data_IF_261062625738
#
_entry.id   IF_261062625738
#
_cell.length_a   1.000
_cell.length_b   1.000
_cell.length_c   1.000
_cell.angle_alpha   90.00
_cell.angle_beta   90.00
_cell.angle_gamma   90.00
#
_symmetry.space_group_name_H-M   'P 1'
#
loop_
_entity.id
_entity.type
_entity.pdbx_description
1 polymer ?
#
# COMPACT_ATOMS: atom_id res chain seq x y z
N UNK A 1 -10.56 10.28 16.22
CA UNK A 1 -9.62 11.32 16.03
C UNK A 1 -9.77 12.77 16.00
N UNK A 2 -10.18 13.60 17.08
CA UNK A 2 -9.85 15.28 17.01
C UNK A 2 -9.90 15.25 18.73
N UNK A 3 -8.92 16.18 18.94
CA UNK A 3 -8.54 16.77 19.91
C UNK A 3 -8.92 17.68 20.97
N UNK A 4 -8.87 18.58 19.84
CA UNK A 4 -9.35 20.16 20.68
C UNK A 4 -10.83 20.42 20.37
N UNK A 5 -12.12 20.06 20.38
CA UNK A 5 -13.28 20.19 20.18
C UNK A 5 -14.63 19.13 21.37
N UNK A 6 -15.38 19.84 21.59
CA UNK A 6 -16.50 19.78 22.88
C UNK A 6 -17.34 18.26 22.52
N UNK A 7 -16.97 17.87 21.72
CA UNK A 7 -18.04 16.71 20.95
C UNK A 7 -17.32 14.95 20.86
N UNK A 8 -16.27 15.30 21.21
CA UNK A 8 -15.01 14.19 21.58
C UNK A 8 -15.17 13.17 22.77
N UNK A 9 -15.26 11.58 21.68
CA UNK A 9 -15.25 10.60 22.81
C UNK A 9 -13.05 10.54 22.77
N UNK A 10 -12.42 9.92 23.90
CA UNK A 10 -11.14 9.73 23.85
C UNK A 10 -11.01 8.39 23.45
N UNK A 11 -10.44 8.25 22.72
CA UNK A 11 -9.99 6.77 21.88
C UNK A 11 -8.58 6.86 22.24
N UNK A 12 -8.36 5.63 22.78
CA UNK A 12 -6.59 5.11 23.53
C UNK A 12 -5.96 4.73 22.02
N UNK A 13 -5.15 5.27 21.73
CA UNK A 13 -4.64 5.18 20.59
C UNK A 13 -2.95 4.24 20.69
N UNK A 14 -3.27 2.87 19.73
CA UNK A 14 -2.38 2.28 19.71
C UNK A 14 -0.48 2.21 19.79
N UNK A 15 -0.15 2.94 19.96
CA UNK A 15 1.23 3.61 20.14
C UNK A 15 1.72 3.53 20.86
N UNK A 16 3.02 2.86 20.71
CA UNK A 16 3.84 1.81 21.96
C UNK A 16 4.69 3.28 22.97
N UNK A 17 5.33 2.77 24.02
CA UNK A 17 6.08 4.50 24.69
C UNK A 17 7.40 4.28 24.32
N UNK A 18 8.24 2.91 24.44
CA UNK A 18 9.71 2.31 23.97
C UNK A 18 9.64 2.24 21.89
N UNK A 19 10.89 3.17 21.80
CA UNK A 19 11.12 3.18 20.20
C UNK A 19 12.00 2.31 19.47
N UNK A 20 12.05 1.31 19.16
CA UNK A 20 13.15 0.52 18.43
C UNK A 20 12.80 0.47 16.56
N UNK A 21 14.50 0.50 16.54
CA UNK A 21 15.08 0.94 15.22
C UNK A 21 15.98 0.60 14.90
N UNK A 22 16.51 -0.20 13.48
CA UNK A 22 15.53 0.18 12.40
C UNK A 22 14.76 -0.78 12.99
N UNK A 23 13.29 -0.81 12.33
CA UNK A 23 12.45 -1.53 12.23
C UNK A 23 12.88 -3.32 11.49
N UNK A 24 13.40 -2.65 9.96
CA UNK A 24 13.83 -3.78 9.50
C UNK A 24 12.83 -4.86 8.85
N UNK A 25 11.59 -5.13 9.44
CA UNK A 25 10.62 -5.24 8.40
C UNK A 25 10.44 -4.42 7.12
N UNK A 26 9.71 -4.83 5.96
CA UNK A 26 9.62 -4.27 4.62
C UNK A 26 8.21 -3.82 4.86
N UNK A 27 8.00 -2.55 3.99
CA UNK A 27 6.82 -1.66 4.24
C UNK A 27 6.16 -1.94 2.55
N UNK A 28 5.15 -1.80 2.10
CA UNK A 28 4.43 -1.90 0.67
C UNK A 28 4.10 -0.58 0.68
N UNK A 29 3.97 0.65 -0.35
CA UNK A 29 3.09 1.74 -0.25
C UNK A 29 2.18 1.74 -1.45
N UNK A 30 0.95 1.72 -0.90
CA UNK A 30 -0.15 1.66 -2.16
C UNK A 30 -0.76 3.04 -2.11
N UNK A 31 -0.43 3.80 -3.90
CA UNK A 31 -1.67 5.05 -4.18
C UNK A 31 -2.72 4.86 -4.43
N UNK A 32 -3.30 3.42 -4.30
CA UNK A 32 -5.15 3.21 -4.31
C UNK A 32 -5.51 2.46 -3.92
N UNK A 33 -6.63 1.92 -2.98
CA UNK A 33 -6.90 1.53 -2.22
C UNK A 33 -7.44 -0.01 -2.70
N UNK A 34 -7.63 -0.07 -4.21
CA UNK A 34 -7.64 -1.10 -5.11
C UNK A 34 -6.25 -1.91 -5.40
N UNK A 35 -5.07 -1.59 -5.19
CA UNK A 35 -3.92 -2.30 -5.36
C UNK A 35 -3.72 -3.58 -3.99
N UNK A 36 -4.74 -3.08 -2.64
CA UNK A 36 -4.20 -4.10 -1.65
C UNK A 36 -4.64 -5.61 -1.43
N UNK A 37 -5.93 -5.33 -2.77
CA UNK A 37 -6.03 -7.28 -2.62
C UNK A 37 -5.32 -8.46 -3.72
N UNK A 38 -4.57 -7.40 -5.08
CA UNK A 38 -3.57 -8.23 -5.55
C UNK A 38 -2.73 -8.01 -4.80
N UNK A 39 -1.73 -7.33 -4.30
CA UNK A 39 -0.72 -7.11 -3.33
C UNK A 39 -0.83 -8.50 -2.26
N UNK A 40 -1.71 -8.40 -1.24
CA UNK A 40 -2.08 -9.18 -0.40
C UNK A 40 -2.12 -10.55 -0.53
N UNK A 41 -2.71 -11.11 -2.04
CA UNK A 41 -2.76 -12.61 -2.51
C UNK A 41 -1.52 -12.91 -3.17
N UNK A 42 -0.53 -12.18 -3.88
CA UNK A 42 0.85 -12.38 -4.10
C UNK A 42 1.62 -12.11 -3.28
N UNK A 43 1.75 -11.59 -2.20
CA UNK A 43 2.13 -11.77 -0.66
C UNK A 43 2.15 -13.08 -0.67
N UNK A 44 1.03 -13.24 0.19
CA UNK A 44 0.70 -14.75 0.53
C UNK A 44 0.84 -16.41 -0.26
N UNK A 45 1.01 -16.06 -1.49
CA UNK A 45 1.51 -17.04 -2.31
C UNK A 45 2.75 -16.99 -2.47
N UNK A 46 3.36 -16.13 -2.21
CA UNK A 46 5.02 -16.17 -1.93
C UNK A 46 6.37 -15.72 -0.59
N UNK A 47 5.21 -15.54 0.21
CA UNK A 47 6.00 -15.63 1.32
C UNK A 47 5.91 -16.68 1.89
N UNK A 48 6.87 -16.98 3.39
CA UNK A 48 6.61 -18.22 4.15
C UNK A 48 5.23 -18.10 5.09
N UNK A 49 4.66 -19.91 5.33
CA UNK A 49 3.59 -20.21 5.33
C UNK A 49 3.09 -19.35 6.82
N UNK A 50 3.95 -18.46 7.49
CA UNK A 50 3.29 -18.13 8.57
C UNK A 50 3.98 -16.17 8.40
N UNK A 51 4.11 -15.67 7.48
CA UNK A 51 4.65 -14.57 7.51
C UNK A 51 3.30 -13.65 7.56
N UNK A 52 3.20 -12.34 8.60
CA UNK A 52 1.99 -11.86 9.20
C UNK A 52 2.24 -10.70 8.31
N UNK A 53 1.63 -10.10 6.82
CA UNK A 53 1.25 -8.83 6.35
C UNK A 53 0.03 -8.25 7.21
N UNK A 54 0.23 -7.15 7.58
CA UNK A 54 -1.23 -6.18 7.91
C UNK A 54 -1.13 -4.80 7.00
N UNK A 55 -2.37 -4.08 6.99
CA UNK A 55 -2.56 -3.10 6.74
C UNK A 55 -3.17 -1.79 7.64
N UNK A 56 -2.08 -0.72 7.23
CA UNK A 56 -2.06 0.68 8.10
C UNK A 56 -3.03 1.28 7.05
N UNK A 57 -3.87 1.94 7.06
CA UNK A 57 -4.80 2.68 6.32
C UNK A 57 -4.67 4.23 6.98
N UNK A 58 -4.25 4.92 5.74
CA UNK A 58 -3.70 6.29 6.10
C UNK A 58 -4.47 7.11 5.02
N UNK A 59 -3.72 8.44 5.08
CA UNK A 59 -4.84 9.58 3.96
C UNK A 59 -4.66 9.24 2.97
N UNK A 60 -6.00 10.02 2.07
CA UNK A 60 -6.15 10.18 1.14
C UNK A 60 -7.45 9.27 0.28
N UNK A 61 -8.09 8.80 1.14
CA UNK A 61 -9.63 8.07 1.00
C UNK A 61 -10.43 8.49 1.90
N UNK A 62 -11.50 9.03 1.54
CA UNK A 62 -12.45 9.90 2.12
C UNK A 62 -13.31 8.94 3.09
N UNK A 63 -12.89 7.49 2.74
CA UNK A 63 -14.16 6.45 3.81
C UNK A 63 -13.70 6.06 5.09
N UNK A 64 -14.37 5.87 6.04
CA UNK A 64 -13.52 4.74 7.27
C UNK A 64 -13.42 3.88 6.81
N UNK A 65 -12.39 3.00 7.57
CA UNK A 65 -11.63 1.48 7.24
C UNK A 65 -12.78 0.58 7.58
N UNK A 66 -13.32 0.70 8.36
CA UNK A 66 -15.07 -0.02 8.67
C UNK A 66 -15.88 -0.27 7.43
N UNK A 67 -15.69 0.09 6.19
CA UNK A 67 -16.59 0.71 4.82
C UNK A 67 -15.78 -0.03 4.26
N UNK A 68 -14.36 -0.99 4.25
CA UNK A 68 -13.79 -1.78 3.18
C UNK A 68 -14.23 -2.64 3.17
N UNK A 69 -15.04 -3.53 2.13
CA UNK A 69 -15.21 -5.29 2.00
C UNK A 69 -13.94 -5.97 1.54
N UNK A 70 -13.47 -5.01 0.79
CA UNK A 70 -11.57 -5.55 0.49
C UNK A 70 -11.06 -6.06 1.82
N UNK A 71 -10.94 -4.92 2.95
CA UNK A 71 -10.03 -5.25 3.80
C UNK A 71 -10.40 -6.61 4.86
N UNK A 72 -12.52 -6.28 5.05
CA UNK A 72 -13.32 -7.69 6.25
C UNK A 72 -12.58 -9.28 5.37
N UNK A 73 -13.11 -8.66 4.07
CA UNK A 73 -12.37 -10.16 3.25
C UNK A 73 -11.25 -10.73 3.21
N UNK A 74 -10.11 -10.03 2.73
CA UNK A 74 -8.68 -10.12 3.22
C UNK A 74 -8.31 -10.56 4.55
N UNK A 75 -9.01 -9.98 5.70
CA UNK A 75 -8.86 -10.38 7.00
C UNK A 75 -9.81 -11.30 7.04
N UNK A 76 -10.82 -12.05 6.84
CA UNK A 76 -11.81 -13.18 6.60
C UNK A 76 -11.03 -14.30 6.08
N UNK A 77 -10.56 -14.16 5.01
CA UNK A 77 -9.18 -14.60 4.39
C UNK A 77 -7.99 -15.58 4.94
N UNK A 78 -7.66 -14.78 5.88
CA UNK A 78 -6.47 -14.57 6.66
C UNK A 78 -4.97 -14.24 6.03
N UNK A 79 -5.59 -13.53 4.94
CA UNK A 79 -4.71 -12.33 4.00
C UNK A 79 -4.09 -11.48 4.79
N UNK A 80 -4.59 -10.80 5.35
CA UNK A 80 -3.91 -10.29 6.48
C UNK A 80 -3.80 -10.36 7.72
N UNK A 81 -3.12 -9.86 8.24
CA UNK A 81 -3.30 -10.13 9.75
C UNK A 81 -3.73 -9.08 10.77
N UNK A 82 -4.01 -8.56 10.30
CA UNK A 82 -4.78 -6.96 10.94
C UNK A 82 -4.98 -5.72 10.60
N UNK A 83 -5.35 -4.96 10.37
CA UNK A 83 -6.15 -3.24 9.84
C UNK A 83 -5.60 -2.03 11.35
N UNK A 84 -4.90 -1.73 10.70
CA UNK A 84 -4.72 -0.10 11.68
C UNK A 84 -5.22 1.11 10.76
N UNK A 85 -5.46 2.17 11.78
CA UNK A 85 -5.85 3.40 11.07
C UNK A 85 -4.59 4.71 11.39
N UNK A 86 -4.36 5.26 10.89
CA UNK A 86 -3.32 6.63 10.97
C UNK A 86 -3.46 7.98 10.94
N UNK A 87 -3.05 8.51 11.53
CA UNK A 87 -3.65 10.17 10.70
C UNK A 87 -5.16 10.35 11.05
N UNK A 88 -5.30 10.97 9.83
CA UNK A 88 -6.63 11.37 9.63
C UNK A 88 -7.46 10.06 9.83
N UNK A 89 -7.15 9.22 8.82
CA UNK A 89 -7.68 7.81 8.85
C UNK A 89 -8.58 7.46 10.43
N UNK A 90 -9.66 6.80 9.94
CA UNK A 90 -10.50 6.16 11.28
C UNK A 90 -11.28 5.25 11.11
N UNK A 91 -11.42 4.13 11.79
CA UNK A 91 -12.07 3.22 11.67
C UNK A 91 -11.63 1.50 11.51
N UNK A 92 -10.37 1.36 11.81
CA UNK A 92 -9.84 0.01 12.23
C UNK A 92 -9.84 -0.69 13.25
N UNK A 93 -9.11 -1.77 12.88
CA UNK A 93 -9.06 -2.57 14.40
C UNK A 93 -8.02 -1.86 15.86
N UNK A 94 -7.24 -0.98 15.21
CA UNK A 94 -6.83 0.27 15.94
C UNK A 94 -6.11 1.10 15.14
N UNK A 95 -6.35 2.23 16.09
CA UNK A 95 -6.28 3.95 15.82
C UNK A 95 -4.67 3.90 16.78
N UNK A 96 -4.29 4.88 15.31
CA UNK A 96 -2.70 5.11 15.49
C UNK A 96 -2.54 6.61 15.34
N UNK A 97 -2.21 8.03 16.19
CA UNK A 97 -1.95 8.88 15.99
C UNK A 97 -1.09 9.63 14.41
N UNK A 98 -0.39 9.07 14.15
CA UNK A 98 0.85 8.81 13.37
C UNK A 98 0.89 7.60 12.52
N UNK A 99 1.35 7.94 11.43
CA UNK A 99 1.32 6.96 10.76
C UNK A 99 2.79 6.19 10.72
N UNK A 100 3.76 6.44 11.16
CA UNK A 100 4.99 5.93 11.82
C UNK A 100 4.73 5.64 12.96
N UNK A 101 3.78 6.00 14.05
CA UNK A 101 3.58 5.37 15.50
C UNK A 101 2.59 3.83 14.66
N UNK A 102 1.63 4.28 13.89
CA UNK A 102 1.06 2.98 13.62
C UNK A 102 1.96 1.68 12.92
N UNK A 103 2.72 2.00 11.93
CA UNK A 103 4.06 1.23 11.43
C UNK A 103 4.58 0.65 12.68
N UNK A 104 5.15 1.65 13.70
CA UNK A 104 5.90 1.21 14.52
C UNK A 104 5.68 -0.27 15.05
N UNK A 105 3.75 0.21 16.00
CA UNK A 105 3.14 -0.42 16.77
C UNK A 105 2.97 -2.02 15.76
N UNK A 106 2.62 -1.79 14.57
CA UNK A 106 1.92 -3.17 13.49
C UNK A 106 3.77 -3.93 13.63
N UNK A 107 4.58 -3.74 13.99
CA UNK A 107 6.14 -4.40 13.47
C UNK A 107 6.65 -4.90 14.75
N UNK A 108 6.81 -3.62 15.71
CA UNK A 108 7.31 -4.34 16.92
C UNK A 108 6.15 -4.85 18.55
N UNK A 109 5.10 -4.03 18.31
CA UNK A 109 3.82 -4.66 19.34
C UNK A 109 3.48 -5.94 18.62
N UNK A 110 2.41 -5.71 17.50
CA UNK A 110 1.42 -7.10 16.56
C UNK A 110 2.51 -8.07 15.75
N UNK A 111 3.99 -7.48 15.77
CA UNK A 111 4.85 -9.02 15.11
C UNK A 111 4.10 -9.03 14.15
N UNK A 112 3.96 -7.85 12.98
CA UNK A 112 3.76 -8.24 11.92
C UNK A 112 5.61 -8.35 10.96
N UNK A 113 4.99 -9.59 10.27
CA UNK A 113 6.65 -9.60 9.13
C UNK A 113 6.74 -8.32 8.25
N UNK A 114 5.81 -8.07 7.96
CA UNK A 114 5.37 -7.05 6.60
C UNK A 114 4.28 -5.96 6.52
N UNK A 115 4.47 -4.89 6.06
CA UNK A 115 3.40 -3.85 6.55
C UNK A 115 2.32 -3.16 4.90
N UNK A 116 1.47 -3.16 4.56
CA UNK A 116 0.88 -2.34 3.43
C UNK A 116 0.65 -1.06 3.89
N UNK A 117 0.78 0.43 3.15
CA UNK A 117 0.55 1.62 3.84
C UNK A 117 -0.08 1.97 2.99
N UNK A 118 -1.39 2.47 2.89
CA UNK A 118 -1.92 3.33 1.52
C UNK A 118 -3.36 3.33 1.95
N UNK A 119 -4.15 4.29 1.41
CA UNK A 119 -5.33 4.68 1.13
C UNK A 119 -6.36 4.42 1.42
N UNK A 120 -7.56 4.27 2.53
CA UNK A 120 -8.72 3.57 1.97
C UNK A 120 -9.89 3.78 1.06
N UNK A 121 -11.09 3.34 0.89
CA UNK A 121 -12.16 3.58 0.00
C UNK A 121 -12.04 5.29 0.09
N UNK A 122 -12.90 5.23 -1.41
CA UNK A 122 -13.00 6.95 -1.48
C UNK A 122 -11.90 7.95 -2.05
N UNK A 123 -10.98 7.00 -2.68
CA UNK A 123 -9.69 8.08 -2.75
C UNK A 123 -10.22 10.06 -3.31
N UNK A 124 -10.02 10.66 -2.90
CA UNK A 124 -10.08 11.88 -2.98
C UNK A 124 -9.36 12.46 -3.94
N UNK A 125 -10.15 13.55 -4.96
CA UNK A 125 -8.85 14.03 -6.12
C UNK A 125 -9.31 15.38 -6.32
N UNK A 126 -8.88 16.23 -7.43
CA UNK A 126 -9.14 17.65 -7.99
C UNK A 126 -8.56 17.09 -9.49
N UNK A 127 -8.20 18.27 -10.32
CA UNK A 127 -7.33 18.42 -11.29
C UNK A 127 -5.99 18.66 -11.30
N UNK A 128 -5.56 18.83 -10.13
CA UNK A 128 -3.98 19.67 -10.02
C UNK A 128 -3.16 18.35 -9.82
N UNK A 129 -1.87 18.89 -9.79
CA UNK A 129 -1.10 17.75 -10.25
C UNK A 129 -0.71 17.16 -9.03
N UNK A 130 -1.03 17.85 -7.55
CA UNK A 130 -1.05 17.42 -6.22
C UNK A 130 -2.01 17.13 -5.76
N UNK A 131 -3.04 17.77 -5.88
CA UNK A 131 -4.10 17.49 -5.18
C UNK A 131 -4.74 16.42 -5.35
N UNK A 132 -4.68 15.23 -5.32
CA UNK A 132 -5.02 13.92 -5.52
C UNK A 132 -4.69 13.10 -4.10
N UNK A 133 -5.65 12.16 -3.91
CA UNK A 133 -5.34 11.45 -2.33
C UNK A 133 -3.90 9.94 -2.12
N UNK A 134 -3.70 10.03 -4.19
CA UNK A 134 -2.03 9.03 -3.81
C UNK A 134 -1.36 9.94 -3.34
N UNK A 135 -0.97 11.17 -3.05
CA UNK A 135 -0.03 11.58 -2.90
C UNK A 135 0.02 11.32 -1.44
N UNK A 136 -0.65 10.86 -0.21
CA UNK A 136 -0.34 10.00 0.69
C UNK A 136 0.69 8.90 0.91
N UNK A 137 0.83 8.63 -0.43
CA UNK A 137 2.26 7.76 -0.69
C UNK A 137 3.57 8.36 -0.30
N UNK A 138 3.91 9.78 -0.70
CA UNK A 138 4.83 10.57 -0.09
C UNK A 138 5.32 10.18 1.72
N UNK A 139 4.16 10.89 2.11
CA UNK A 139 4.16 10.72 3.54
C UNK A 139 4.31 8.96 3.96
N UNK A 140 3.98 8.45 3.37
CA UNK A 140 4.20 6.78 3.74
C UNK A 140 5.20 6.33 3.76
N UNK A 141 6.03 6.63 2.35
CA UNK A 141 7.21 6.22 2.54
C UNK A 141 8.26 6.52 2.99
N UNK A 142 8.13 8.06 3.31
CA UNK A 142 9.18 9.05 3.91
C UNK A 142 8.80 8.27 5.56
N UNK A 143 7.76 7.86 6.14
CA UNK A 143 7.61 7.50 7.36
C UNK A 143 8.33 5.69 7.07
N UNK A 144 8.45 5.18 6.75
CA UNK A 144 9.06 3.44 6.24
C UNK A 144 10.24 3.91 6.12
N UNK A 145 10.59 4.83 5.59
CA UNK A 145 12.23 5.13 5.40
C UNK A 145 12.81 5.63 6.25
N UNK A 146 12.59 6.74 7.33
CA UNK A 146 12.63 7.31 8.40
C UNK A 146 13.27 6.27 9.63
N UNK A 147 11.84 4.98 9.76
CA UNK A 147 12.00 3.97 10.40
C UNK A 147 13.39 2.85 10.30
N UNK A 148 13.55 2.91 9.00
CA UNK A 148 14.83 1.89 8.94
C UNK A 148 13.81 0.75 8.07
N UNK A 149 12.66 0.84 7.57
CA UNK A 149 12.17 -0.07 6.38
C UNK A 149 12.31 -0.29 5.14
N UNK A 150 12.62 -1.42 4.98
CA UNK A 150 12.96 -1.49 3.14
C UNK A 150 11.86 -1.43 2.73
N UNK A 151 11.29 -0.45 1.44
CA UNK A 151 10.56 0.59 1.64
C UNK A 151 9.90 -0.07 -0.04
N UNK A 152 9.17 -0.38 -0.50
CA UNK A 152 8.38 -0.42 -1.85
C UNK A 152 7.67 0.13 -2.42
N UNK A 153 7.57 0.70 -3.77
CA UNK A 153 6.23 1.61 -3.83
C UNK A 153 5.75 0.72 -4.88
N UNK A 154 4.56 0.82 -4.48
CA UNK A 154 3.29 -0.07 -5.70
C UNK A 154 3.46 0.97 -7.03
N UNK A 155 3.39 0.56 -8.22
CA UNK A 155 3.30 1.59 -9.38
C UNK A 155 1.81 1.34 -9.58
N UNK A 156 1.13 2.24 -10.19
CA UNK A 156 0.11 2.85 -10.77
C UNK A 156 0.63 2.74 -12.04
N UNK A 157 0.00 1.21 -12.87
CA UNK A 157 0.29 0.88 -13.73
C UNK A 157 -1.15 1.26 -14.86
N UNK A 158 -1.41 1.74 -15.59
CA UNK A 158 -2.69 1.70 -17.06
C UNK A 158 -2.39 1.18 -18.42
N UNK A 159 -2.85 -0.03 -18.79
CA UNK A 159 -3.05 -0.64 -20.24
C UNK A 159 -4.39 0.27 -20.82
N UNK A 160 -5.05 0.54 -20.21
CA UNK A 160 -6.33 1.16 -20.25
C UNK A 160 -6.14 2.27 -20.80
N UNK A 161 -5.79 3.42 -20.52
CA UNK A 161 -5.89 5.03 -20.85
C UNK A 161 -5.82 5.12 -22.38
N UNK A 162 -6.68 5.72 -23.33
CA UNK A 162 -6.88 5.80 -24.63
C UNK A 162 -5.76 6.53 -24.66
N UNK A 163 -5.08 7.46 -24.19
CA UNK A 163 -4.09 8.12 -24.47
C UNK A 163 -2.52 7.72 -24.56
N UNK A 164 -2.05 7.78 -25.10
CA UNK A 164 -0.92 6.89 -25.85
C UNK A 164 0.09 6.84 -24.42
N UNK A 165 0.53 8.81 -23.92
CA UNK A 165 1.54 9.09 -22.64
C UNK A 165 0.53 8.47 -21.72
N UNK A 166 -0.68 7.90 -21.46
CA UNK A 166 -0.74 7.80 -20.11
C UNK A 166 -0.43 6.01 -20.20
N UNK A 167 0.10 5.35 -21.34
CA UNK A 167 -0.38 4.10 -21.22
C UNK A 167 1.35 3.63 -20.30
N UNK A 168 1.19 2.79 -19.59
CA UNK A 168 2.60 1.90 -18.76
C UNK A 168 2.36 2.54 -17.49
N UNK A 169 3.65 3.25 -17.03
CA UNK A 169 3.37 3.62 -15.50
C UNK A 169 2.93 5.14 -15.43
N UNK A 170 1.89 5.37 -14.29
CA UNK A 170 1.56 6.53 -14.23
C UNK A 170 1.88 7.70 -13.70
N UNK A 171 1.60 9.16 -14.82
CA UNK A 171 2.82 10.13 -13.97
C UNK A 171 2.25 10.30 -12.53
N UNK A 172 0.88 10.23 -12.19
CA UNK A 172 0.80 9.79 -10.44
C UNK A 172 2.57 9.12 -9.63
N UNK A 173 2.34 8.09 -9.96
CA UNK A 173 3.60 7.59 -9.67
C UNK A 173 5.20 7.66 -10.20
N UNK A 174 5.38 8.47 -11.09
CA UNK A 174 6.42 9.35 -11.16
C UNK A 174 6.73 10.83 -10.49
N UNK A 175 5.19 10.88 -10.36
CA UNK A 175 5.70 12.48 -9.16
C UNK A 175 5.67 11.99 -7.64
N UNK A 176 5.26 10.89 -7.58
CA UNK A 176 5.64 10.30 -6.53
C UNK A 176 7.33 10.47 -6.17
N UNK A 177 8.07 9.54 -6.87
CA UNK A 177 9.20 9.03 -7.22
C UNK A 177 10.22 10.17 -7.43
N UNK A 178 9.97 11.12 -8.26
CA UNK A 178 10.63 12.74 -8.77
C UNK A 178 10.39 13.57 -7.17
N UNK A 179 9.68 13.36 -5.88
CA UNK A 179 9.22 14.07 -4.27
C UNK A 179 10.25 13.08 -3.55
N UNK A 180 10.75 12.06 -3.73
CA UNK A 180 10.76 10.94 -2.99
C UNK A 180 12.34 11.48 -2.43
N UNK A 181 12.83 11.86 -1.58
CA UNK A 181 13.65 12.02 -0.90
C UNK A 181 14.85 11.11 -0.52
N UNK A 182 14.55 9.74 -0.41
CA UNK A 182 14.80 8.58 -0.42
C UNK A 182 14.79 7.62 -1.33
N UNK A 183 15.68 6.85 -1.55
CA UNK A 183 15.35 5.35 -2.75
C UNK A 183 14.39 4.38 -2.17
N UNK A 184 13.58 3.78 -3.19
CA UNK A 184 12.89 3.37 -2.70
C UNK A 184 12.57 1.70 -3.89
N UNK A 185 12.07 0.63 -3.64
CA UNK A 185 12.20 -0.19 -4.82
C UNK A 185 10.95 0.04 -5.31
N UNK A 186 10.69 -0.73 -6.67
CA UNK A 186 9.42 -0.75 -7.65
C UNK A 186 9.21 -2.27 -8.39
N UNK A 187 8.61 -2.97 -8.50
CA UNK A 187 8.44 -4.08 -8.90
C UNK A 187 7.24 -4.06 -9.93
N UNK A 188 7.53 -4.58 -11.24
CA UNK A 188 6.72 -4.38 -11.97
C UNK A 188 6.29 -5.87 -12.87
N UNK A 189 5.74 -5.76 -13.66
CA UNK A 189 5.19 -7.34 -13.92
C UNK A 189 6.07 -7.08 -15.58
N UNK A 190 6.49 -8.24 -16.13
CA UNK A 190 7.06 -8.60 -17.99
C UNK A 190 6.96 -6.92 -18.64
N UNK A 191 5.51 -7.50 -18.52
CA UNK A 191 5.34 -6.57 -19.63
C UNK A 191 4.87 -4.98 -19.44
N UNK A 192 5.40 -4.45 -18.26
CA UNK A 192 5.91 -2.76 -18.17
C UNK A 192 6.92 -2.48 -18.00
N UNK A 193 7.59 -2.10 -19.02
CA UNK A 193 9.03 -1.98 -18.53
C UNK A 193 9.43 -0.40 -17.63
N UNK A 194 10.56 -0.89 -16.96
CA UNK A 194 10.78 0.51 -16.09
C UNK A 194 11.38 1.62 -17.13
N UNK A 195 11.11 2.88 -16.18
CA UNK A 195 11.82 4.06 -16.78
C UNK A 195 13.15 4.51 -16.48
N UNK A 196 13.63 5.09 -17.36
CA UNK A 196 14.77 4.84 -18.01
C UNK A 196 15.19 6.57 -17.32
N UNK A 197 16.83 6.54 -16.16
CA UNK A 197 17.11 7.70 -15.52
C UNK A 197 16.48 8.31 -14.24
N UNK A 198 15.72 7.43 -13.92
CA UNK A 198 15.09 6.89 -12.17
C UNK A 198 16.40 6.60 -11.05
N UNK A 199 17.10 6.65 -11.24
CA UNK A 199 17.55 6.46 -10.35
C UNK A 199 17.91 7.69 -9.38
N UNK A 200 17.91 7.29 -7.68
CA UNK A 200 18.30 5.75 -7.04
C UNK A 200 17.08 5.16 -6.67
N UNK A 201 16.57 4.92 -7.60
CA UNK A 201 15.13 4.20 -7.41
C UNK A 201 15.39 2.92 -8.06
N UNK A 202 15.19 1.57 -6.88
CA UNK A 202 15.60 0.13 -7.46
C UNK A 202 14.52 -0.31 -8.59
N UNK A 203 14.79 -0.65 -9.76
CA UNK A 203 13.18 -1.33 -10.52
C UNK A 203 14.13 -2.35 -10.43
N UNK A 204 12.76 -3.23 -10.50
CA UNK A 204 12.38 -4.69 -10.71
C UNK A 204 11.59 -5.33 -10.93
N UNK A 205 12.04 -6.98 -12.13
CA UNK A 205 10.37 -7.70 -12.62
C UNK A 205 9.98 -8.39 -11.98
N UNK A 206 8.78 -9.09 -11.54
CA UNK A 206 8.55 -10.06 -11.05
C UNK A 206 7.28 -11.03 -12.28
N UNK A 207 7.33 -11.95 -12.18
CA UNK A 207 6.32 -12.40 -12.44
C UNK A 207 4.95 -12.39 -12.02
N UNK A 208 3.83 -12.49 -12.87
CA UNK A 208 2.01 -12.08 -12.46
C UNK A 208 1.56 -13.08 -12.46
N UNK A 209 0.53 -13.72 -11.46
CA UNK A 209 0.38 -14.83 -11.75
C UNK A 209 -1.70 -14.26 -11.91
N UNK A 210 -1.80 -13.50 -13.09
CA UNK A 210 -3.23 -12.82 -13.41
C UNK A 210 -4.07 -13.80 -13.59
N UNK A 211 -4.32 -14.65 -13.36
CA UNK A 211 -5.35 -16.01 -13.90
C UNK A 211 -5.48 -16.55 -12.77
N UNK A 212 -4.41 -16.69 -11.56
CA UNK A 212 -4.07 -17.39 -10.07
C UNK A 212 -5.49 -16.31 -9.22
N UNK A 213 -5.18 -15.26 -9.53
CA UNK A 213 -5.44 -14.12 -8.91
C UNK A 213 -7.16 -14.08 -9.32
N UNK A 214 -7.74 -13.94 -10.52
CA UNK A 214 -8.86 -13.58 -11.17
C UNK A 214 -9.36 -15.08 -10.07
N UNK A 215 -8.66 -16.15 -10.54
CA UNK A 215 -9.58 -17.53 -9.74
C UNK A 215 -9.94 -17.31 -8.11
N UNK A 216 -8.83 -17.16 -7.49
CA UNK A 216 -9.05 -16.18 -6.61
C UNK A 216 -10.67 -15.95 -5.78
N UNK A 217 -11.17 -15.21 -6.35
CA UNK A 217 -12.43 -14.89 -6.43
C UNK A 217 -12.13 -13.09 -5.76
N UNK A 218 -11.17 -12.74 -5.44
CA UNK A 218 -10.87 -11.51 -4.32
C UNK A 218 -11.38 -10.48 -5.80
N UNK A 219 -11.38 -9.12 -5.07
CA UNK A 219 -11.82 -8.03 -5.84
C UNK A 219 -10.78 -7.81 -7.18
N UNK A 220 -11.59 -7.87 -8.35
CA UNK A 220 -11.28 -7.90 -9.59
C UNK A 220 -11.38 -6.51 -10.37
N UNK A 221 -11.96 -5.83 -9.69
CA UNK A 221 -12.68 -4.51 -10.43
C UNK A 221 -12.00 -2.90 -9.93
N UNK A 222 -11.56 -2.48 -10.31
CA UNK A 222 -11.18 -0.98 -10.22
C UNK A 222 -11.29 0.23 -11.46
N UNK A 223 -11.53 1.12 -10.41
CA UNK A 223 -11.79 2.19 -11.17
C UNK A 223 -12.84 1.97 -12.00
N UNK A 224 -13.61 0.65 -11.75
CA UNK A 224 -14.96 0.60 -13.01
C UNK A 224 -14.24 -0.55 -14.19
N UNK A 225 -12.75 -0.66 -14.13
CA UNK A 225 -12.10 -1.65 -15.09
C UNK A 225 -11.95 -2.74 -14.32
N UNK A 226 -12.12 -4.25 -15.19
CA UNK A 226 -11.69 -5.54 -14.70
C UNK A 226 -10.40 -5.60 -15.22
N UNK A 227 -9.98 -7.26 -14.63
CA UNK A 227 -8.83 -7.40 -14.77
C UNK A 227 -8.24 -7.39 -16.66
N UNK A 228 -9.13 -7.97 -17.26
CA UNK A 228 -8.85 -7.57 -18.86
C UNK A 228 -8.66 -6.57 -19.46
N UNK A 229 -9.25 -5.50 -18.51
CA UNK A 229 -9.73 -3.95 -19.24
C UNK A 229 -8.25 -3.08 -18.78
N UNK A 230 -7.48 -3.55 -17.92
CA UNK A 230 -6.75 -2.86 -17.33
C UNK A 230 -5.13 -4.08 -16.04
N UNK A 231 -5.09 -4.74 -17.10
CA UNK A 231 -4.19 -5.89 -16.52
C UNK A 231 -2.51 -5.41 -16.35
N UNK A 232 -2.43 -4.46 -16.61
CA UNK A 232 -0.96 -3.61 -15.90
C UNK A 232 -1.33 -3.08 -14.44
N UNK A 233 -3.03 -2.75 -13.99
CA UNK A 233 -3.09 -2.05 -12.55
C UNK A 233 -2.58 -3.03 -11.70
N UNK A 234 -3.69 -4.40 -12.03
CA UNK A 234 -3.56 -5.60 -11.08
C UNK A 234 -1.96 -6.32 -11.09
N UNK A 235 -1.35 -6.49 -12.77
CA UNK A 235 -0.22 -6.79 -12.73
C UNK A 235 0.80 -6.22 -11.38
N UNK A 236 0.86 -4.58 -11.57
CA UNK A 236 1.84 -4.27 -10.95
C UNK A 236 1.33 -4.09 -9.14
N UNK A 237 0.49 -4.41 -8.76
CA UNK A 237 0.48 -4.54 -7.22
C UNK A 237 0.76 -6.35 -7.20
N UNK A 238 0.24 -7.04 -8.01
CA UNK A 238 0.89 -8.97 -7.77
C UNK A 238 2.36 -8.51 -7.55
N UNK A 239 3.10 -8.06 -8.72
CA UNK A 239 4.64 -7.61 -8.82
C UNK A 239 5.00 -7.26 -7.38
N UNK A 240 4.18 -6.43 -6.57
CA UNK A 240 4.81 -5.53 -5.58
C UNK A 240 4.38 -6.56 -4.43
N UNK A 241 3.47 -7.57 -4.51
CA UNK A 241 2.66 -8.67 -3.49
C UNK A 241 4.29 -9.75 -3.32
N UNK A 242 4.28 -10.01 -4.61
CA UNK A 242 6.01 -10.87 -4.99
C UNK A 242 7.14 -10.68 -4.06
N UNK A 243 7.31 -9.07 -4.62
CA UNK A 243 8.61 -8.60 -4.30
C UNK A 243 8.59 -8.47 -2.69
N UNK A 244 7.29 -7.73 -1.90
CA UNK A 244 7.44 -7.47 -0.87
C UNK A 244 7.70 -8.54 0.36
N UNK A 245 7.28 -9.96 -0.36
CA UNK A 245 7.76 -11.26 -0.10
C UNK A 245 9.23 -11.63 0.00
N UNK A 246 10.05 -11.34 -0.84
CA UNK A 246 10.67 -11.64 -0.90
C UNK A 246 11.83 -10.60 -0.26
N UNK A 247 11.52 -9.88 0.00
CA UNK A 247 11.90 -8.39 1.20
C UNK A 247 12.08 -8.99 2.80
N UNK A 248 11.36 -9.94 3.01
CA UNK A 248 11.24 -10.57 4.46
C UNK A 248 12.27 -11.30 4.88
N UNK A 249 13.25 -10.90 6.06
CA UNK A 249 14.38 -11.43 6.61
C UNK A 249 14.10 -12.75 6.84
N UNK A 250 14.92 -13.66 6.14
CA UNK A 250 14.42 -14.96 6.37
C UNK A 250 15.51 -15.09 7.55
#
# INVERSE_FOLDING_TARGET
KLNYTSLQHAVAPVEGEALALPLAAPAAVCGLHGQLAPLAWAFAAAAPARARLGYIQTAGGALPGSRSRDVDELRGRGLLAGHLTAGPAYGGEGEAISTPGALHHAVAELGWDAAVLGPGPGIVGSASALGHGGMAALDNAHAALALGCPTLLVARASSADPRPRHRGISHHTMTVLELLLGAVTVALPPDVAAPVGHEPHRWQTAAVDLDGYRASGLPSITMGRTIDEDPAFFGAALAAGAALAGMIAR
#
